data_IF_724410699647
#
_entry.id   IF_724410699647
#
_cell.length_a   1.000
_cell.length_b   1.000
_cell.length_c   1.000
_cell.angle_alpha   90.00
_cell.angle_beta   90.00
_cell.angle_gamma   90.00
#
_symmetry.space_group_name_H-M   'P 1'
#
loop_
_entity.id
_entity.type
_entity.pdbx_description
1 polymer ?
#
# COMPACT_ATOMS: atom_id res chain seq x y z
N UNK A 1 65.35 36.48 -10.26
CA UNK A 1 64.11 36.39 -9.48
C UNK A 1 63.45 35.09 -10.27
N UNK A 2 63.25 34.37 -10.30
CA UNK A 2 62.93 32.81 -11.13
C UNK A 2 61.47 32.25 -10.29
N UNK A 3 60.39 32.30 -10.55
CA UNK A 3 59.24 31.97 -10.32
C UNK A 3 59.12 30.05 -10.63
N UNK A 4 59.29 29.43 -9.78
CA UNK A 4 59.11 27.94 -10.24
C UNK A 4 57.57 27.76 -10.46
N UNK A 5 57.39 27.43 -11.81
CA UNK A 5 55.96 26.62 -11.76
C UNK A 5 55.90 25.07 -11.10
N UNK A 6 55.24 25.23 -10.49
CA UNK A 6 54.38 23.55 -9.62
C UNK A 6 53.45 22.98 -10.84
N UNK A 7 54.36 21.88 -11.18
CA UNK A 7 53.36 20.71 -12.09
C UNK A 7 52.55 20.15 -11.50
N UNK A 8 51.28 20.13 -11.48
CA UNK A 8 49.82 19.31 -11.03
C UNK A 8 50.03 18.21 -11.69
N UNK A 9 50.51 16.87 -10.92
CA UNK A 9 50.10 15.29 -11.91
C UNK A 9 49.04 15.05 -11.60
N UNK A 10 48.20 14.59 -12.73
CA UNK A 10 47.18 14.26 -12.88
C UNK A 10 46.65 12.35 -11.84
N UNK A 11 45.71 12.70 -10.87
CA UNK A 11 45.70 11.96 -10.02
C UNK A 11 44.60 10.53 -10.97
N UNK A 12 45.45 9.55 -11.49
CA UNK A 12 44.57 8.02 -12.04
C UNK A 12 43.60 7.74 -11.18
N UNK A 13 41.95 8.05 -11.90
CA UNK A 13 40.92 7.16 -11.04
C UNK A 13 40.83 5.26 -11.24
N UNK A 14 41.44 4.76 -10.35
CA UNK A 14 41.52 3.28 -10.02
C UNK A 14 39.95 3.01 -9.92
N UNK A 15 39.52 2.77 -11.74
CA UNK A 15 38.16 2.14 -11.34
C UNK A 15 38.01 0.71 -10.60
N UNK A 16 37.38 0.28 -10.24
CA UNK A 16 37.13 -0.93 -9.44
C UNK A 16 36.52 -1.68 -10.21
N UNK A 17 36.42 -3.10 -10.61
CA UNK A 17 35.78 -3.79 -11.34
C UNK A 17 34.62 -4.63 -10.56
N UNK A 18 34.24 -4.34 -10.43
CA UNK A 18 33.11 -5.48 -9.44
C UNK A 18 32.72 -6.97 -10.43
N UNK A 19 33.11 -7.81 -9.95
CA UNK A 19 32.64 -9.03 -10.65
C UNK A 19 31.21 -9.46 -10.46
N UNK A 20 31.11 -9.45 -12.02
CA UNK A 20 29.74 -10.05 -12.31
C UNK A 20 29.94 -11.70 -12.08
N UNK A 21 28.95 -11.92 -11.06
CA UNK A 21 28.16 -13.34 -10.76
C UNK A 21 27.26 -13.14 -12.37
N UNK A 22 27.89 -14.41 -13.17
CA UNK A 22 27.05 -15.08 -13.70
C UNK A 22 26.05 -16.55 -13.30
N UNK A 23 24.43 -16.22 -13.50
CA UNK A 23 24.12 -17.03 -12.70
C UNK A 23 23.31 -17.75 -14.30
N UNK A 24 23.13 -19.01 -14.22
CA UNK A 24 23.21 -20.15 -15.33
C UNK A 24 21.36 -19.87 -15.82
N UNK A 25 21.52 -19.30 -16.83
CA UNK A 25 19.91 -19.33 -17.51
C UNK A 25 19.45 -21.15 -17.56
N UNK A 26 18.92 -21.17 -16.84
CA UNK A 26 18.20 -22.54 -16.82
C UNK A 26 17.13 -22.48 -18.17
N UNK A 27 17.26 -23.38 -19.40
CA UNK A 27 16.47 -23.26 -20.81
C UNK A 27 15.00 -24.38 -20.16
N UNK A 28 13.86 -23.67 -20.26
CA UNK A 28 12.72 -24.02 -19.82
C UNK A 28 12.58 -25.29 -21.27
N UNK A 29 12.75 -25.79 -21.75
CA UNK A 29 11.91 -26.99 -22.39
C UNK A 29 10.43 -26.84 -22.61
N UNK A 30 9.96 -26.60 -23.70
CA UNK A 30 8.61 -27.07 -23.99
C UNK A 30 8.11 -28.19 -23.67
N UNK A 31 7.40 -29.19 -22.80
CA UNK A 31 6.66 -30.28 -22.96
C UNK A 31 5.75 -29.99 -22.07
N UNK A 32 4.42 -30.39 -22.82
CA UNK A 32 3.44 -31.23 -22.80
C UNK A 32 2.42 -30.26 -21.96
N UNK A 33 1.27 -29.81 -22.20
CA UNK A 33 0.31 -29.63 -21.51
C UNK A 33 -0.26 -31.21 -20.43
N UNK A 34 -0.55 -30.56 -19.24
CA UNK A 34 -1.38 -31.44 -18.63
C UNK A 34 -2.80 -31.08 -18.67
N UNK A 35 -3.96 -32.44 -18.74
CA UNK A 35 -5.40 -32.24 -18.95
C UNK A 35 -5.96 -30.96 -17.55
N UNK A 36 -6.35 -30.15 -17.91
CA UNK A 36 -8.02 -29.36 -17.07
C UNK A 36 -8.29 -30.36 -16.39
N UNK A 37 -7.98 -30.46 -14.85
CA UNK A 37 -8.38 -31.24 -13.86
C UNK A 37 -9.38 -30.01 -13.43
N UNK A 38 -10.46 -30.12 -13.31
CA UNK A 38 -11.47 -29.06 -12.96
C UNK A 38 -11.59 -28.97 -11.26
N UNK A 39 -10.75 -27.92 -10.53
CA UNK A 39 -10.55 -27.69 -9.30
C UNK A 39 -12.24 -27.43 -8.83
N UNK A 40 -12.46 -28.45 -8.09
CA UNK A 40 -14.60 -28.10 -7.89
C UNK A 40 -14.43 -26.75 -7.19
N UNK A 41 -15.33 -25.69 -7.64
CA UNK A 41 -15.93 -24.61 -7.72
C UNK A 41 -16.35 -24.58 -6.13
N UNK A 42 -15.01 -23.51 -5.30
CA UNK A 42 -15.43 -23.07 -4.15
C UNK A 42 -16.78 -22.66 -3.87
N UNK A 43 -17.95 -22.76 -3.80
CA UNK A 43 -19.42 -21.95 -4.40
C UNK A 43 -19.35 -20.72 -3.05
N UNK A 44 -18.15 -20.15 -2.96
CA UNK A 44 -18.75 -19.00 -2.35
C UNK A 44 -20.06 -18.67 -1.79
N UNK A 45 -19.60 -19.15 0.10
CA UNK A 45 -21.02 -19.18 0.76
C UNK A 45 -21.57 -17.25 0.64
N UNK A 46 -22.26 -17.56 0.73
CA UNK A 46 -23.07 -16.00 0.48
C UNK A 46 -22.60 -15.51 1.81
N UNK A 47 -21.74 -14.54 2.07
CA UNK A 47 -21.23 -13.36 2.94
C UNK A 47 -22.79 -13.34 3.48
N UNK A 48 -22.92 -13.81 4.61
CA UNK A 48 -23.87 -13.20 5.34
C UNK A 48 -23.43 -11.70 5.70
N UNK A 49 -24.20 -10.75 5.31
CA UNK A 49 -23.61 -9.00 5.44
C UNK A 49 -24.18 -9.14 7.10
N UNK A 50 -22.92 -9.47 7.82
CA UNK A 50 -22.90 -9.15 9.30
C UNK A 50 -23.42 -7.86 9.70
N UNK A 51 -24.55 -7.79 10.63
CA UNK A 51 -25.35 -6.36 10.29
C UNK A 51 -24.17 -5.79 11.80
N UNK A 52 -23.83 -4.57 11.21
CA UNK A 52 -23.15 -3.59 12.31
C UNK A 52 -23.67 -3.08 13.34
N UNK A 53 -23.20 -3.76 14.12
CA UNK A 53 -23.57 -3.37 15.36
C UNK A 53 -23.20 -1.55 16.08
N UNK A 54 -23.99 -1.19 16.49
CA UNK A 54 -23.54 0.57 17.01
C UNK A 54 -22.85 1.18 17.83
N UNK A 55 -21.57 1.74 17.42
CA UNK A 55 -20.19 1.93 17.52
C UNK A 55 -20.49 2.81 18.83
N UNK A 56 -19.96 2.08 20.15
CA UNK A 56 -20.13 3.03 21.52
C UNK A 56 -18.89 3.88 21.46
N UNK A 57 -19.61 5.11 22.34
CA UNK A 57 -18.14 6.04 22.38
C UNK A 57 -17.11 5.22 23.21
N UNK A 58 -16.90 4.54 23.99
CA UNK A 58 -15.74 4.08 24.75
C UNK A 58 -14.75 3.25 23.47
N UNK A 59 -15.07 2.40 22.07
CA UNK A 59 -14.72 2.17 21.38
C UNK A 59 -14.09 2.90 20.34
N UNK A 60 -14.64 3.96 20.32
CA UNK A 60 -13.94 5.56 19.35
C UNK A 60 -13.03 6.24 20.01
N UNK A 61 -12.90 6.08 20.86
CA UNK A 61 -12.19 6.53 22.25
C UNK A 61 -10.57 5.68 21.84
N UNK A 62 -11.06 4.37 22.08
CA UNK A 62 -10.15 3.18 22.26
C UNK A 62 -9.08 3.80 20.87
N UNK A 63 -10.32 3.90 19.71
CA UNK A 63 -9.51 3.61 18.36
C UNK A 63 -8.35 4.81 17.79
N UNK A 64 -9.11 5.60 18.84
CA UNK A 64 -8.11 7.38 18.15
C UNK A 64 -7.30 6.97 19.11
N UNK A 65 -7.28 6.64 20.48
CA UNK A 65 -5.98 6.50 21.21
C UNK A 65 -5.41 5.69 20.81
N UNK A 66 -5.42 4.74 20.24
CA UNK A 66 -4.95 3.34 19.56
C UNK A 66 -3.83 4.26 18.44
N UNK A 67 -4.56 4.79 17.88
CA UNK A 67 -4.06 5.64 16.60
C UNK A 67 -3.31 6.77 16.87
N UNK A 68 -2.98 7.40 18.04
CA UNK A 68 -2.23 8.72 18.39
C UNK A 68 -0.95 7.71 18.83
N UNK A 69 -0.96 6.39 19.56
CA UNK A 69 0.41 5.85 20.12
C UNK A 69 0.89 5.64 18.90
N UNK A 70 0.11 4.99 18.31
CA UNK A 70 1.02 4.21 16.80
C UNK A 70 1.51 5.73 15.64
N UNK A 71 1.19 6.43 15.80
CA UNK A 71 1.47 7.81 15.07
C UNK A 71 3.03 8.47 16.46
N UNK A 72 2.72 7.93 17.26
CA UNK A 72 3.62 8.63 17.98
C UNK A 72 5.02 7.65 18.26
N UNK A 73 4.76 6.57 17.90
CA UNK A 73 5.65 5.58 17.65
C UNK A 73 6.46 5.58 16.57
N UNK A 74 6.02 6.43 15.40
CA UNK A 74 6.18 6.32 14.45
C UNK A 74 7.30 7.77 14.29
N UNK A 75 7.37 8.34 15.22
CA UNK A 75 7.28 9.65 14.99
C UNK A 75 6.72 11.06 14.69
N UNK A 76 5.54 10.76 14.59
CA UNK A 76 4.53 11.42 13.84
C UNK A 76 3.92 12.59 15.15
N UNK A 77 4.25 13.41 15.23
CA UNK A 77 3.12 14.07 16.77
C UNK A 77 1.87 15.41 16.03
N UNK A 78 2.32 15.45 14.49
CA UNK A 78 1.39 16.96 14.11
C UNK A 78 -0.02 16.23 13.54
N UNK A 79 -0.51 14.85 14.02
CA UNK A 79 -1.05 14.18 13.20
C UNK A 79 -2.65 14.94 14.40
N UNK A 80 -3.48 15.17 13.27
CA UNK A 80 -5.07 15.61 14.01
C UNK A 80 -5.50 13.92 13.54
N UNK A 81 -6.64 13.44 14.02
CA UNK A 81 -7.58 12.53 13.92
C UNK A 81 -8.73 12.82 14.34
N UNK A 82 -10.03 12.10 13.50
CA UNK A 82 -11.49 13.12 13.49
C UNK A 82 -12.09 11.66 13.06
N UNK A 83 -12.93 11.28 13.87
CA UNK A 83 -13.63 10.47 13.73
C UNK A 83 -15.54 10.66 13.69
N UNK A 84 -15.61 10.14 12.99
CA UNK A 84 -17.39 9.81 12.47
C UNK A 84 -17.80 8.73 12.32
N UNK A 85 -19.39 8.52 12.99
CA UNK A 85 -19.74 6.91 12.28
C UNK A 85 -20.67 7.37 11.27
N UNK A 86 -20.58 7.07 10.12
CA UNK A 86 -21.14 7.15 8.70
C UNK A 86 -22.74 6.85 8.87
N UNK A 87 -23.20 7.16 7.75
CA UNK A 87 -24.41 6.11 7.19
C UNK A 87 -25.36 4.79 7.80
N UNK A 88 -23.69 3.92 7.04
CA UNK A 88 -23.72 2.72 7.24
C UNK A 88 -23.72 2.08 8.21
N UNK A 89 -23.21 2.93 9.58
CA UNK A 89 -22.84 2.57 10.62
C UNK A 89 -21.44 2.37 10.80
N UNK A 90 -20.48 2.31 10.08
CA UNK A 90 -19.51 2.42 10.12
C UNK A 90 -18.42 3.67 10.92
N UNK A 91 -17.49 2.90 11.84
CA UNK A 91 -16.56 4.11 12.60
C UNK A 91 -16.04 4.61 11.12
N UNK A 92 -16.01 5.77 10.80
CA UNK A 92 -15.12 6.24 9.80
C UNK A 92 -14.14 7.32 10.49
N UNK A 93 -12.78 7.07 10.26
CA UNK A 93 -11.73 7.86 10.84
C UNK A 93 -10.62 8.44 10.33
N UNK A 94 -10.48 9.99 9.95
CA UNK A 94 -9.50 10.43 9.05
C UNK A 94 -8.18 10.97 9.71
N UNK A 95 -7.34 10.87 8.93
CA UNK A 95 -6.16 11.55 9.51
C UNK A 95 -5.51 12.47 8.15
N UNK A 96 -4.84 13.82 9.34
CA UNK A 96 -4.66 15.11 8.33
C UNK A 96 -3.42 15.63 9.48
N UNK A 97 -2.57 15.84 8.72
CA UNK A 97 -1.07 16.14 9.54
C UNK A 97 0.36 15.93 8.01
N UNK A 98 1.39 16.40 8.74
CA UNK A 98 2.39 16.80 8.09
C UNK A 98 3.00 15.24 7.87
N UNK A 99 3.61 14.93 6.81
CA UNK A 99 4.17 13.52 6.11
C UNK A 99 2.91 12.45 6.68
N UNK A 100 1.95 12.84 6.11
CA UNK A 100 0.59 11.44 5.57
C UNK A 100 1.33 10.09 4.66
N UNK A 101 2.57 10.87 3.50
CA UNK A 101 2.85 9.72 2.51
C UNK A 101 3.36 8.58 3.39
N UNK A 102 3.62 8.96 4.66
CA UNK A 102 4.33 7.39 5.54
C UNK A 102 3.13 6.62 6.02
N UNK A 103 2.05 7.22 6.20
CA UNK A 103 0.92 6.52 7.06
C UNK A 103 0.22 5.82 5.30
N UNK A 104 0.35 6.33 4.28
CA UNK A 104 -0.02 5.72 3.41
C UNK A 104 0.98 4.60 3.06
N UNK A 105 1.95 4.78 3.00
CA UNK A 105 3.25 3.78 2.87
C UNK A 105 3.07 3.26 0.79
N UNK A 106 3.62 2.29 0.71
CA UNK A 106 3.76 2.05 -1.16
C UNK A 106 2.03 1.57 -1.35
N UNK A 107 1.60 2.53 -2.06
CA UNK A 107 0.39 2.11 -2.67
C UNK A 107 -0.91 2.02 -1.58
N UNK A 108 -0.85 2.18 -0.68
CA UNK A 108 -1.57 2.20 0.41
C UNK A 108 -1.92 1.09 1.41
N UNK A 109 -0.79 -0.08 1.19
CA UNK A 109 -0.46 -0.90 2.01
C UNK A 109 -0.21 -0.93 3.71
N UNK A 110 0.37 0.08 4.05
CA UNK A 110 0.51 0.71 5.48
C UNK A 110 -0.88 1.03 6.29
N UNK A 111 -1.37 2.23 5.42
CA UNK A 111 -2.89 2.88 5.89
C UNK A 111 -3.76 1.39 5.52
N UNK A 112 -3.97 0.28 5.02
CA UNK A 112 -4.53 -0.64 4.87
C UNK A 112 -4.35 -1.09 6.09
N UNK A 113 -2.84 -1.98 6.56
CA UNK A 113 -2.71 -2.50 7.44
C UNK A 113 -2.93 -1.92 8.78
N UNK A 114 -2.99 -0.61 9.12
CA UNK A 114 -3.33 0.24 10.06
C UNK A 114 -4.63 0.26 10.45
N UNK A 115 -5.89 0.28 8.93
CA UNK A 115 -7.37 -0.05 9.37
C UNK A 115 -7.57 -1.26 9.57
N UNK A 116 -6.74 -2.20 9.51
CA UNK A 116 -6.94 -3.71 9.47
C UNK A 116 -7.10 -4.34 11.27
N UNK A 117 -5.47 -3.51 11.78
CA UNK A 117 -5.31 -3.09 13.22
C UNK A 117 -6.28 -2.70 14.20
N UNK A 118 -6.81 -1.00 13.39
CA UNK A 118 -7.26 -0.64 14.08
C UNK A 118 -9.33 -0.98 13.99
N UNK A 119 -9.67 -2.07 13.35
CA UNK A 119 -10.72 -2.36 12.99
C UNK A 119 -10.40 -4.14 14.06
N UNK A 120 -9.43 -4.47 14.25
CA UNK A 120 -8.97 -5.45 15.68
C UNK A 120 -9.36 -5.04 16.98
N UNK A 121 -9.07 -4.40 17.26
CA UNK A 121 -9.04 -3.29 17.94
C UNK A 121 -10.71 -3.11 18.68
N UNK A 122 -11.11 -2.22 17.70
CA UNK A 122 -12.91 -2.00 17.51
C UNK A 122 -13.50 -3.36 17.82
N UNK A 123 -13.36 -4.03 17.43
CA UNK A 123 -13.65 -5.43 17.85
C UNK A 123 -13.86 -6.23 18.74
N UNK A 124 -12.93 -6.31 19.67
CA UNK A 124 -12.18 -6.62 20.57
C UNK A 124 -12.57 -5.92 21.99
N UNK A 125 -12.81 -4.42 22.15
CA UNK A 125 -13.68 -3.50 22.98
C UNK A 125 -14.92 -3.65 23.03
N UNK A 126 -15.50 -4.06 22.39
CA UNK A 126 -17.59 -4.47 22.37
C UNK A 126 -17.56 -5.28 21.51
N UNK A 127 -19.19 -5.54 22.08
CA UNK A 127 -19.89 -6.82 21.81
C UNK A 127 -20.22 -6.87 20.29
N UNK A 128 -20.39 -7.21 18.96
CA UNK A 128 -20.65 -7.44 17.86
C UNK A 128 -19.41 -6.61 16.74
N UNK A 129 -20.35 -6.97 15.59
CA UNK A 129 -19.11 -6.28 15.02
C UNK A 129 -19.25 -5.24 14.18
N UNK A 130 -18.06 -4.34 14.51
CA UNK A 130 -18.13 -2.96 13.74
C UNK A 130 -17.00 -3.12 12.66
N UNK A 131 -17.45 -1.56 11.89
CA UNK A 131 -16.45 -1.86 10.50
C UNK A 131 -15.69 -0.69 10.75
N UNK A 132 -14.81 -0.77 10.61
CA UNK A 132 -13.58 0.42 10.24
C UNK A 132 -13.21 1.15 8.95
N UNK A 133 -13.08 2.40 9.00
CA UNK A 133 -13.33 2.84 7.94
C UNK A 133 -11.70 3.70 7.90
N UNK A 134 -10.64 3.71 7.69
CA UNK A 134 -9.34 4.72 7.92
C UNK A 134 -9.14 5.36 6.39
N UNK A 135 -8.90 6.49 6.75
CA UNK A 135 -8.17 6.89 5.32
C UNK A 135 -7.56 8.62 6.06
N UNK A 136 -6.85 8.65 5.11
CA UNK A 136 -5.48 10.19 5.27
C UNK A 136 -6.22 11.61 3.74
N UNK A 137 -6.47 12.67 3.69
CA UNK A 137 -6.71 13.25 2.87
C UNK A 137 -7.24 13.10 1.54
N UNK A 138 -8.06 12.10 1.74
CA UNK A 138 -8.74 11.45 0.34
C UNK A 138 -8.34 10.46 -0.19
N UNK A 139 -7.05 9.86 0.07
CA UNK A 139 -6.03 9.32 -0.27
C UNK A 139 -7.04 8.13 -1.67
N UNK A 140 -7.79 7.63 -0.65
CA UNK A 140 -8.50 6.07 -1.81
C UNK A 140 -9.17 7.01 -2.84
N UNK A 141 -9.91 7.47 -3.02
CA UNK A 141 -10.71 8.38 -3.89
C UNK A 141 -9.43 8.69 -4.85
N UNK A 142 -8.17 9.59 -4.26
CA UNK A 142 -7.11 9.87 -5.75
C UNK A 142 -6.61 8.67 -6.25
N UNK A 143 -6.38 8.08 -5.43
CA UNK A 143 -5.79 6.55 -5.48
C UNK A 143 -6.10 5.69 -6.93
N UNK A 144 -7.66 5.83 -6.71
CA UNK A 144 -8.87 5.25 -7.37
C UNK A 144 -8.87 5.96 -8.59
N UNK A 145 -8.84 7.27 -8.54
CA UNK A 145 -8.84 8.22 -10.11
C UNK A 145 -7.01 7.90 -10.95
N UNK A 146 -5.96 7.93 -10.68
CA UNK A 146 -5.05 7.47 -10.52
C UNK A 146 -4.44 6.02 -11.42
N UNK A 147 -5.26 5.44 -10.85
CA UNK A 147 -5.64 3.95 -11.47
C UNK A 147 -6.37 3.83 -12.75
N UNK A 148 -7.39 4.68 -12.43
CA UNK A 148 -8.38 4.62 -13.51
C UNK A 148 -7.63 5.19 -15.12
N UNK A 149 -6.86 6.45 -14.67
CA UNK A 149 -6.02 7.24 -15.52
C UNK A 149 -5.02 6.46 -16.16
N UNK A 150 -4.38 5.63 -15.28
CA UNK A 150 -3.40 4.81 -15.83
C UNK A 150 -3.74 3.46 -16.55
N UNK A 151 -4.77 3.19 -16.06
CA UNK A 151 -5.67 1.66 -17.00
C UNK A 151 -6.20 2.76 -18.75
N UNK A 152 -6.78 3.85 -18.36
CA UNK A 152 -6.98 4.25 -19.76
C UNK A 152 -5.74 4.39 -20.68
N UNK A 153 -4.66 4.92 -20.09
CA UNK A 153 -3.21 5.27 -21.19
C UNK A 153 -2.53 4.06 -21.41
N UNK A 154 -2.90 2.99 -20.18
CA UNK A 154 -2.32 1.77 -20.97
C UNK A 154 -2.69 0.74 -22.24
N UNK A 155 -4.01 0.93 -21.81
CA UNK A 155 -4.87 0.84 -22.70
C UNK A 155 -4.71 1.36 -24.07
N UNK A 156 -4.76 2.21 -24.14
CA UNK A 156 -4.59 3.25 -25.39
C UNK A 156 -3.14 2.88 -26.13
N UNK A 157 -2.16 2.99 -25.56
CA UNK A 157 -0.55 2.73 -25.50
C UNK A 157 -0.84 0.92 -26.10
N UNK A 158 -1.23 0.20 -26.20
CA UNK A 158 -1.49 -1.12 -26.30
C UNK A 158 -2.21 -1.23 -27.45
N UNK A 159 -3.50 -0.85 -27.59
CA UNK A 159 -4.02 -0.55 -28.55
C UNK A 159 -3.34 0.04 -29.84
N UNK A 160 -2.16 1.23 -29.60
CA UNK A 160 -1.39 2.06 -30.59
C UNK A 160 -0.17 0.84 -31.06
N UNK A 161 -0.07 0.10 -29.80
CA UNK A 161 1.31 -0.97 -30.30
C UNK A 161 1.37 -2.48 -30.79
N UNK A 162 0.22 -2.48 -30.76
CA UNK A 162 -0.22 -3.85 -30.54
C UNK A 162 0.96 -5.13 -29.71
N UNK A 163 1.28 -4.53 -28.53
CA UNK A 163 2.60 -5.07 -27.60
C UNK A 163 1.78 -5.20 -26.32
N UNK A 164 1.83 -6.41 -25.67
CA UNK A 164 1.66 -6.78 -24.36
C UNK A 164 2.46 -5.84 -23.38
N UNK A 165 2.08 -5.52 -22.45
CA UNK A 165 2.78 -4.51 -21.33
C UNK A 165 2.35 -5.01 -19.92
N UNK A 166 3.73 -5.06 -19.20
CA UNK A 166 2.77 -6.25 -18.16
C UNK A 166 2.33 -4.72 -17.20
N UNK A 167 2.21 -4.63 -15.99
CA UNK A 167 1.57 -3.88 -14.55
C UNK A 167 2.72 -4.30 -13.94
N UNK A 168 2.86 -3.59 -12.67
CA UNK A 168 3.29 -3.82 -11.26
C UNK A 168 2.09 -4.40 -10.64
N UNK A 169 2.16 -5.78 -9.63
CA UNK A 169 1.26 -6.08 -8.82
C UNK A 169 0.72 -5.07 -7.97
N UNK A 170 -0.62 -5.34 -8.03
CA UNK A 170 -1.29 -4.15 -7.09
C UNK A 170 -1.96 -5.08 -6.03
N UNK A 171 -2.63 -4.73 -4.83
CA UNK A 171 -3.29 -5.48 -3.83
C UNK A 171 -5.01 -4.98 -4.69
N UNK A 172 -5.49 -6.04 -4.17
CA UNK A 172 -6.96 -6.16 -4.77
C UNK A 172 -7.67 -4.96 -4.17
N UNK A 173 -7.73 -4.49 -3.58
CA UNK A 173 -8.21 -3.78 -2.53
C UNK A 173 -8.58 -2.15 -3.38
#
# INVERSE_FOLDING_TARGET
KARRKQEEKPVEEVVKEEPKVEEPVKEYSHARKPAREEKPEVKSAPKKEAELAKVEPQTIETCEKFIYDVMNAMGMEDVKVTSAVDEEGALSINMEGSNMGILIGKRGQTLDSLQYLTNRVANKMQDGYVRVKLDTEDYRRRRKETLENLAKNIASKVKRTRKTVSLEPMNPY
#
